data_IF_494139545050
#
_entry.id   IF_494139545050
#
_cell.length_a   1.000
_cell.length_b   1.000
_cell.length_c   1.000
_cell.angle_alpha   90.00
_cell.angle_beta   90.00
_cell.angle_gamma   90.00
#
_symmetry.space_group_name_H-M   'P 1'
#
loop_
_entity.id
_entity.type
_entity.pdbx_description
1 polymer ?
#
# COMPACT_ATOMS: atom_id res chain seq x y z
N UNK A 1 2.68 -1.11 -11.24
CA UNK A 1 1.72 -0.40 -12.36
C UNK A 1 0.72 -1.20 -13.17
N UNK A 2 -0.56 -1.38 -12.40
CA UNK A 2 -1.81 -2.23 -12.95
C UNK A 2 -2.61 -0.91 -12.95
N UNK A 3 -3.06 -0.73 -14.63
CA UNK A 3 -4.10 -0.39 -15.73
C UNK A 3 -4.90 0.33 -14.46
N UNK A 4 -5.17 1.97 -14.91
CA UNK A 4 -6.63 2.64 -14.84
C UNK A 4 -7.18 1.70 -16.66
N UNK A 5 -7.86 1.03 -15.87
CA UNK A 5 -9.39 1.08 -16.01
C UNK A 5 -10.59 2.15 -16.17
N UNK A 6 -10.68 3.04 -17.00
CA UNK A 6 -12.17 3.78 -16.53
C UNK A 6 -13.27 3.03 -16.26
N UNK A 7 -13.31 2.74 -15.05
CA UNK A 7 -14.94 2.14 -14.63
C UNK A 7 -15.20 3.29 -13.95
N UNK A 8 -16.79 3.86 -14.10
CA UNK A 8 -16.86 4.96 -13.31
C UNK A 8 -17.95 4.12 -12.21
N UNK A 9 -17.57 2.93 -11.92
CA UNK A 9 -18.12 2.70 -10.80
C UNK A 9 -17.56 3.39 -9.29
N UNK A 10 -18.60 4.34 -8.69
CA UNK A 10 -18.13 4.35 -7.16
C UNK A 10 -18.18 2.87 -6.13
N UNK A 11 -18.27 1.73 -6.84
CA UNK A 11 -18.63 0.63 -6.07
C UNK A 11 -17.18 -0.47 -5.94
N UNK A 12 -16.87 -0.89 -5.12
CA UNK A 12 -15.62 -1.66 -4.89
C UNK A 12 -16.51 -3.42 -4.31
N UNK A 13 -16.01 -3.95 -5.47
CA UNK A 13 -15.99 -5.75 -4.68
C UNK A 13 -15.41 -6.09 -4.03
N UNK A 14 -15.30 -6.21 -2.47
CA UNK A 14 -14.65 -6.38 -1.43
C UNK A 14 -14.19 -8.30 -1.89
N UNK A 15 -12.61 -8.24 -1.62
CA UNK A 15 -12.08 -9.64 -1.92
C UNK A 15 -11.55 -9.92 -0.66
N UNK A 16 -10.99 -11.48 0.16
CA UNK A 16 -10.70 -11.75 1.42
C UNK A 16 -9.52 -12.15 0.99
N UNK A 17 -7.88 -11.60 1.45
CA UNK A 17 -6.54 -11.80 0.21
C UNK A 17 -6.26 -13.11 1.24
N UNK A 18 -6.35 -12.92 2.69
CA UNK A 18 -6.10 -14.55 3.52
C UNK A 18 -6.85 -15.72 2.58
N UNK A 19 -8.38 -15.22 2.50
CA UNK A 19 -8.89 -16.42 2.25
C UNK A 19 -8.20 -17.13 0.89
N UNK A 20 -7.89 -16.12 -0.36
CA UNK A 20 -7.24 -16.70 -1.38
C UNK A 20 -6.23 -17.22 -2.11
N UNK A 21 -5.13 -16.31 -0.71
CA UNK A 21 -3.77 -17.35 -0.43
C UNK A 21 -3.98 -18.67 0.11
N UNK A 22 -4.87 -18.95 1.08
CA UNK A 22 -4.68 -20.38 2.01
C UNK A 22 -5.47 -21.33 0.76
N UNK A 23 -6.23 -21.05 0.39
CA UNK A 23 -7.64 -21.68 -0.59
C UNK A 23 -6.87 -22.52 -1.89
N UNK A 24 -6.11 -21.25 -2.53
CA UNK A 24 -5.17 -21.36 -3.55
C UNK A 24 -3.91 -22.73 -3.67
N UNK A 25 -3.44 -22.53 -2.62
CA UNK A 25 -2.17 -23.09 -2.19
C UNK A 25 -2.84 -24.88 -2.06
N UNK A 26 -3.81 -25.07 -1.29
CA UNK A 26 -4.64 -25.84 -1.25
C UNK A 26 -5.08 -26.64 -1.92
N UNK A 27 -5.63 -25.62 -3.33
CA UNK A 27 -6.60 -26.21 -4.58
C UNK A 27 -5.42 -26.83 -5.29
N UNK A 28 -4.37 -25.66 -5.44
CA UNK A 28 -3.26 -26.34 -6.52
C UNK A 28 -2.61 -28.04 -6.23
N UNK A 29 -2.08 -27.82 -4.90
CA UNK A 29 -1.67 -29.38 -4.19
C UNK A 29 -2.71 -30.08 -4.79
N UNK A 30 -4.24 -30.08 -4.67
CA UNK A 30 -5.28 -31.33 -4.73
C UNK A 30 -4.77 -31.31 -6.93
N UNK A 31 -5.53 -30.19 -7.13
CA UNK A 31 -5.32 -30.15 -8.49
C UNK A 31 -4.23 -31.07 -9.40
N UNK A 32 -2.88 -30.71 -8.40
CA UNK A 32 -1.90 -31.20 -9.45
C UNK A 32 -1.28 -32.40 -8.80
N UNK A 33 -1.92 -32.84 -7.68
CA UNK A 33 -1.31 -34.54 -7.74
C UNK A 33 -2.61 -35.66 -8.59
N UNK A 34 -3.17 -35.37 -9.18
CA UNK A 34 -3.47 -36.20 -10.07
C UNK A 34 -3.01 -36.70 -11.72
N UNK A 35 -1.88 -35.26 -11.91
CA UNK A 35 -1.64 -34.89 -12.99
C UNK A 35 -0.01 -35.22 -13.19
N UNK A 36 0.63 -35.76 -12.72
CA UNK A 36 1.88 -35.96 -12.25
C UNK A 36 2.17 -37.74 -13.34
N UNK A 37 1.06 -38.51 -13.10
CA UNK A 37 1.14 -39.78 -14.47
C UNK A 37 0.97 -39.08 -15.29
N UNK A 38 0.37 -38.35 -15.44
CA UNK A 38 -0.09 -37.59 -17.17
C UNK A 38 0.77 -36.94 -17.62
N UNK A 39 1.51 -36.01 -16.89
CA UNK A 39 2.54 -35.30 -17.47
C UNK A 39 3.99 -36.21 -17.41
N UNK A 40 4.02 -37.44 -16.95
CA UNK A 40 5.36 -38.54 -17.13
C UNK A 40 4.97 -38.96 -18.05
N UNK A 41 3.80 -39.67 -18.14
CA UNK A 41 3.41 -40.26 -19.90
C UNK A 41 3.52 -39.55 -21.29
N UNK A 42 3.42 -38.53 -20.89
CA UNK A 42 3.24 -37.08 -22.22
C UNK A 42 5.08 -36.99 -22.07
N UNK A 43 5.45 -36.61 -21.06
CA UNK A 43 6.99 -36.73 -21.34
C UNK A 43 7.32 -38.16 -21.99
N UNK A 44 6.97 -39.10 -21.59
CA UNK A 44 7.86 -40.78 -21.96
C UNK A 44 7.26 -40.67 -23.40
N UNK A 45 6.59 -40.15 -24.00
CA UNK A 45 5.72 -40.32 -25.31
C UNK A 45 6.40 -39.42 -26.51
N UNK A 46 7.40 -38.63 -25.81
CA UNK A 46 8.43 -38.03 -26.71
C UNK A 46 9.05 -38.87 -27.26
N UNK A 47 9.18 -38.24 -28.80
CA UNK A 47 10.27 -39.20 -29.94
C UNK A 47 11.52 -38.94 -29.46
N UNK A 48 12.44 -40.12 -28.67
CA UNK A 48 13.63 -40.83 -28.59
C UNK A 48 14.73 -40.06 -29.51
N UNK A 49 16.00 -39.53 -29.28
CA UNK A 49 16.97 -39.36 -30.12
C UNK A 49 18.01 -39.99 -30.17
N UNK A 50 18.15 -40.41 -28.92
CA UNK A 50 19.35 -41.47 -29.09
C UNK A 50 19.15 -43.00 -28.01
N UNK A 51 18.91 -44.12 -29.01
CA UNK A 51 18.91 -45.55 -28.74
C UNK A 51 19.74 -45.71 -27.62
N UNK A 52 19.49 -46.43 -26.42
CA UNK A 52 20.46 -47.06 -25.66
C UNK A 52 20.40 -48.25 -26.00
N UNK A 53 21.60 -49.01 -26.80
CA UNK A 53 21.49 -50.53 -27.47
C UNK A 53 21.40 -51.11 -26.10
N UNK A 54 21.09 -52.26 -25.42
CA UNK A 54 21.39 -53.14 -24.56
C UNK A 54 21.17 -54.66 -25.56
N UNK A 55 22.21 -55.32 -25.05
CA UNK A 55 22.01 -56.98 -26.10
C UNK A 55 21.54 -56.85 -27.58
N UNK A 56 21.75 -55.99 -28.48
CA UNK A 56 21.23 -55.72 -29.37
C UNK A 56 19.74 -55.03 -29.72
N UNK A 57 19.15 -54.96 -28.89
CA UNK A 57 18.19 -53.95 -28.62
C UNK A 57 18.00 -53.30 -28.11
N UNK A 58 17.28 -51.72 -28.65
CA UNK A 58 17.54 -51.08 -28.82
C UNK A 58 16.13 -49.90 -27.52
N UNK A 59 16.68 -49.33 -26.30
CA UNK A 59 16.25 -48.81 -25.35
C UNK A 59 15.81 -47.73 -25.42
N UNK A 60 14.77 -46.95 -24.70
CA UNK A 60 14.78 -45.38 -25.11
C UNK A 60 16.06 -44.72 -23.97
N UNK A 61 16.54 -44.02 -24.08
CA UNK A 61 17.77 -43.96 -23.07
C UNK A 61 17.43 -42.56 -22.30
N UNK A 62 16.48 -41.59 -22.14
CA UNK A 62 16.29 -40.63 -21.90
C UNK A 62 16.50 -39.55 -22.41
N UNK A 63 17.38 -39.62 -23.55
CA UNK A 63 17.33 -38.15 -24.76
C UNK A 63 16.16 -38.11 -25.55
N UNK A 64 15.64 -36.87 -25.42
CA UNK A 64 14.23 -36.69 -26.10
C UNK A 64 14.62 -35.45 -27.22
N UNK A 65 14.07 -35.31 -28.44
CA UNK A 65 14.13 -34.78 -29.06
C UNK A 65 13.14 -33.84 -28.68
N UNK A 66 14.01 -32.12 -28.41
CA UNK A 66 13.08 -30.84 -27.99
C UNK A 66 11.55 -30.41 -28.99
N UNK A 67 11.86 -30.93 -29.81
CA UNK A 67 10.37 -30.70 -30.71
C UNK A 67 9.35 -31.27 -30.65
N UNK A 68 9.80 -32.80 -30.03
CA UNK A 68 8.89 -33.51 -30.11
C UNK A 68 8.11 -33.95 -28.66
N UNK A 69 9.27 -33.13 -27.40
CA UNK A 69 8.18 -33.39 -26.12
C UNK A 69 7.94 -32.15 -25.62
N UNK A 70 6.10 -31.74 -25.34
CA UNK A 70 5.23 -30.49 -24.60
C UNK A 70 6.05 -30.06 -23.83
N UNK A 71 6.48 -29.04 -23.76
CA UNK A 71 6.97 -28.28 -22.42
C UNK A 71 5.60 -28.15 -21.48
N UNK A 72 6.36 -28.66 -20.19
CA UNK A 72 5.69 -28.93 -18.51
C UNK A 72 4.60 -27.90 -18.70
N UNK A 73 5.23 -26.52 -18.99
CA UNK A 73 4.24 -25.21 -18.49
C UNK A 73 3.35 -25.40 -19.25
N UNK A 74 2.93 -25.81 -20.70
CA UNK A 74 2.04 -25.84 -21.20
C UNK A 74 0.70 -26.89 -20.77
N UNK A 75 1.69 -27.96 -20.36
CA UNK A 75 0.73 -29.10 -19.86
C UNK A 75 0.05 -28.74 -18.74
N UNK A 76 0.89 -28.00 -17.76
CA UNK A 76 0.64 -27.78 -16.52
C UNK A 76 -0.49 -26.04 -15.88
N UNK A 77 -0.37 -24.92 -17.08
CA UNK A 77 -0.82 -24.13 -17.11
C UNK A 77 -1.80 -23.94 -16.99
N UNK A 78 -3.33 -24.77 -17.23
CA UNK A 78 -4.16 -25.02 -17.37
C UNK A 78 -5.09 -25.47 -16.34
N UNK A 79 -3.94 -26.62 -15.47
CA UNK A 79 -4.64 -27.10 -14.14
C UNK A 79 -4.06 -25.86 -13.10
N UNK A 80 -3.13 -24.32 -13.33
CA UNK A 80 -3.03 -23.98 -12.28
C UNK A 80 -3.99 -22.71 -12.44
N UNK A 81 -4.46 -22.25 -13.42
CA UNK A 81 -5.01 -21.47 -13.95
C UNK A 81 -6.56 -21.09 -13.52
N UNK A 82 -7.16 -22.39 -13.53
CA UNK A 82 -8.58 -23.14 -13.11
C UNK A 82 -8.57 -22.84 -11.69
N UNK A 83 -7.65 -23.47 -11.12
CA UNK A 83 -8.08 -23.34 -9.63
C UNK A 83 -7.66 -21.65 -8.82
N UNK A 84 -6.83 -21.51 -9.45
CA UNK A 84 -6.60 -19.74 -9.29
C UNK A 84 -7.94 -18.87 -9.28
N UNK A 85 -8.37 -19.19 -10.99
CA UNK A 85 -9.80 -17.98 -11.08
C UNK A 85 -10.65 -18.67 -10.01
N UNK A 86 -11.01 -19.89 -9.39
CA UNK A 86 -11.91 -21.14 -8.51
C UNK A 86 -11.57 -20.03 -7.14
N UNK A 87 -10.52 -20.11 -6.46
CA UNK A 87 -10.25 -19.53 -5.73
C UNK A 87 -10.37 -17.94 -4.96
N UNK A 88 -10.09 -17.12 -6.65
CA UNK A 88 -10.35 -15.68 -6.78
C UNK A 88 -11.79 -15.59 -6.34
N UNK A 89 -12.71 -16.54 -7.19
CA UNK A 89 -14.26 -16.41 -7.11
C UNK A 89 -14.43 -16.76 -6.08
N UNK A 90 -14.61 -17.46 -5.31
CA UNK A 90 -14.41 -17.99 -4.13
C UNK A 90 -14.10 -16.90 -2.56
N UNK A 91 -12.81 -16.36 -2.85
CA UNK A 91 -12.77 -15.26 -2.01
C UNK A 91 -13.50 -14.19 -1.99
N UNK A 92 -13.89 -13.51 -2.87
CA UNK A 92 -14.77 -12.68 -3.08
C UNK A 92 -16.03 -13.12 -2.82
N UNK A 93 -16.48 -14.31 -3.52
CA UNK A 93 -18.36 -14.87 -2.58
C UNK A 93 -17.93 -14.72 -1.23
N UNK A 94 -16.73 -15.57 -0.67
CA UNK A 94 -17.39 -15.12 0.87
C UNK A 94 -17.27 -13.74 1.42
N UNK A 95 -16.19 -13.08 1.07
CA UNK A 95 -16.20 -11.80 0.83
C UNK A 95 -17.68 -11.24 1.40
N UNK A 96 -18.41 -11.42 0.22
CA UNK A 96 -19.58 -10.38 0.02
C UNK A 96 -20.46 -10.88 0.56
N UNK A 97 -20.75 -12.44 0.98
CA UNK A 97 -21.45 -13.03 1.85
C UNK A 97 -21.23 -12.91 3.17
N UNK A 98 -20.29 -12.00 4.31
CA UNK A 98 -19.90 -11.97 5.19
C UNK A 98 -19.89 -10.37 5.15
N UNK A 99 -19.99 -9.51 4.30
CA UNK A 99 -20.31 -8.04 4.24
C UNK A 99 -22.09 -8.04 4.36
N UNK A 100 -22.88 -8.94 3.80
CA UNK A 100 -23.95 -9.09 3.02
C UNK A 100 -24.43 -9.01 4.58
N UNK A 101 -24.36 -10.36 5.61
CA UNK A 101 -24.46 -10.63 6.98
C UNK A 101 -24.22 -9.97 7.79
N UNK A 102 -23.08 -8.98 7.79
CA UNK A 102 -22.77 -7.61 8.84
C UNK A 102 -23.86 -6.45 8.24
N UNK A 103 -23.67 -6.01 7.28
CA UNK A 103 -23.86 -4.62 6.75
C UNK A 103 -25.16 -4.81 5.44
N UNK A 104 -25.45 -5.96 5.34
CA UNK A 104 -26.76 -5.77 4.14
C UNK A 104 -26.66 -5.34 3.19
N UNK A 105 -24.88 -5.50 2.60
CA UNK A 105 -24.63 -4.52 1.50
C UNK A 105 -23.59 -5.43 0.60
N UNK A 106 -23.69 -5.59 -0.51
CA UNK A 106 -22.84 -6.26 -1.07
C UNK A 106 -21.47 -5.84 -1.76
N UNK A 107 -21.51 -4.91 -1.87
CA UNK A 107 -20.36 -3.55 -2.89
C UNK A 107 -20.13 -2.72 -1.54
N UNK A 108 -18.90 -2.54 -1.64
CA UNK A 108 -18.47 -1.45 -1.08
C UNK A 108 -18.48 -0.13 -1.65
N UNK A 109 -19.35 1.14 -1.06
CA UNK A 109 -19.45 2.12 -1.48
C UNK A 109 -18.39 3.47 -0.81
N UNK A 110 -17.53 3.98 -2.27
CA UNK A 110 -16.29 5.27 -1.27
C UNK A 110 -16.59 5.91 -2.14
N UNK A 111 -18.13 6.56 -1.93
CA UNK A 111 -18.16 7.70 -2.29
C UNK A 111 -17.61 8.85 -1.15
N UNK A 112 -17.50 8.62 -0.11
CA UNK A 112 -16.93 8.86 1.22
C UNK A 112 -15.15 9.46 1.00
N UNK A 113 -14.51 8.32 0.34
CA UNK A 113 -13.23 8.33 -0.10
C UNK A 113 -12.77 9.28 -0.86
N UNK A 114 -13.53 10.05 -1.91
CA UNK A 114 -13.91 11.02 -2.36
C UNK A 114 -13.74 12.77 -1.35
N UNK A 115 -14.64 12.39 -0.25
CA UNK A 115 -14.69 13.47 0.43
C UNK A 115 -13.29 14.01 1.64
N UNK A 116 -12.91 12.98 1.37
CA UNK A 116 -11.67 13.21 2.47
C UNK A 116 -10.18 13.67 1.86
N UNK A 117 -9.62 14.34 2.44
CA UNK A 117 -9.00 15.06 1.36
C UNK A 117 -7.06 14.27 1.43
N UNK A 118 -6.94 13.15 2.49
CA UNK A 118 -6.02 12.94 2.91
C UNK A 118 -6.27 11.43 1.09
N UNK A 119 -6.98 10.59 1.38
CA UNK A 119 -8.02 9.85 0.32
C UNK A 119 -7.56 10.37 -0.90
N UNK A 120 -8.21 11.42 -1.54
CA UNK A 120 -8.08 12.06 -2.84
C UNK A 120 -7.17 12.52 -2.80
N UNK A 121 -6.23 12.75 -2.81
CA UNK A 121 -4.46 12.92 -2.51
C UNK A 121 -4.19 11.26 -3.36
N UNK A 122 -4.43 10.51 -2.92
CA UNK A 122 -4.35 9.16 -2.94
C UNK A 122 -4.95 8.08 -3.93
N UNK A 123 -3.59 7.41 -4.47
CA UNK A 123 -4.46 6.43 -5.36
C UNK A 123 -5.17 5.21 -5.18
N UNK A 124 -6.46 5.58 -5.53
CA UNK A 124 -7.47 4.02 -4.53
C UNK A 124 -7.75 2.83 -5.88
N UNK A 125 -7.55 1.94 -4.99
CA UNK A 125 -8.19 0.55 -6.55
C UNK A 125 -9.76 1.34 -6.77
N UNK A 126 -9.71 0.77 -8.05
CA UNK A 126 -11.48 1.05 -8.84
C UNK A 126 -12.36 0.06 -8.93
N UNK A 127 -11.98 -1.49 -8.61
CA UNK A 127 -12.24 -2.67 -8.59
C UNK A 127 -12.20 -3.84 -7.82
N UNK A 128 -11.56 -3.78 -7.23
CA UNK A 128 -11.03 -5.20 -6.54
C UNK A 128 -10.70 -4.31 -4.79
N UNK A 129 -11.02 -4.26 -3.87
CA UNK A 129 -9.91 -4.14 -2.58
C UNK A 129 -10.40 -5.31 -1.86
N UNK A 130 -8.93 -5.34 -0.77
CA UNK A 130 -9.37 -6.22 0.14
C UNK A 130 -9.16 -5.13 1.37
N UNK A 131 -9.31 -3.97 1.38
CA UNK A 131 -8.54 -2.79 2.26
C UNK A 131 -10.35 -2.49 3.30
N UNK A 132 -10.04 -2.42 4.33
CA UNK A 132 -11.89 -1.78 5.16
C UNK A 132 -11.85 -0.47 4.62
N UNK A 133 -12.49 0.13 3.48
CA UNK A 133 -12.66 0.88 2.85
C UNK A 133 -14.13 1.45 2.79
N UNK A 134 -14.69 1.18 3.83
CA UNK A 134 -15.99 1.35 3.90
C UNK A 134 -16.11 2.71 4.66
N UNK A 135 -17.36 3.13 4.70
CA UNK A 135 -17.69 4.77 6.03
C UNK A 135 -17.77 3.92 7.16
N UNK A 136 -17.48 2.52 7.60
CA UNK A 136 -17.45 2.20 8.67
C UNK A 136 -16.06 2.79 9.75
N UNK A 137 -14.88 3.01 8.70
CA UNK A 137 -13.13 3.37 8.75
C UNK A 137 -13.26 4.79 8.68
N UNK A 138 -14.44 5.73 8.45
CA UNK A 138 -14.80 6.81 8.66
C UNK A 138 -14.76 7.70 9.81
N UNK A 139 -14.50 8.51 9.91
CA UNK A 139 -15.55 9.37 11.50
C UNK A 139 -15.63 11.06 10.65
N UNK A 140 -17.03 11.09 10.61
CA UNK A 140 -17.22 12.73 10.30
C UNK A 140 -17.19 13.64 11.48
N UNK A 141 -16.44 14.93 11.12
CA UNK A 141 -16.52 15.91 12.61
C UNK A 141 -16.78 17.05 11.65
N UNK A 142 -18.33 17.54 11.92
CA UNK A 142 -18.97 18.75 11.41
C UNK A 142 -18.85 18.30 9.91
N UNK A 143 -18.55 19.03 8.72
CA UNK A 143 -18.54 18.91 7.83
C UNK A 143 -17.26 18.36 6.95
N UNK A 144 -16.58 17.49 7.85
CA UNK A 144 -15.73 17.11 7.39
C UNK A 144 -14.70 15.89 7.65
N UNK A 145 -14.93 14.64 6.54
CA UNK A 145 -14.58 13.31 6.58
C UNK A 145 -13.49 13.12 7.00
N UNK A 146 -12.97 12.29 8.24
CA UNK A 146 -11.77 11.85 8.47
C UNK A 146 -11.26 10.46 8.23
N UNK A 147 -10.00 10.17 8.33
CA UNK A 147 -10.16 8.10 7.95
C UNK A 147 -9.65 8.39 9.22
N UNK A 148 -10.13 6.82 10.23
CA UNK A 148 -9.82 6.44 11.50
C UNK A 148 -8.22 5.80 11.79
N UNK A 149 -7.45 6.57 12.80
CA UNK A 149 -5.60 6.23 12.80
C UNK A 149 -5.82 4.59 12.76
N UNK A 150 -6.62 4.03 12.92
CA UNK A 150 -6.41 2.54 12.52
C UNK A 150 -6.71 1.85 10.79
N UNK A 151 -7.43 2.72 10.58
CA UNK A 151 -7.65 2.41 8.84
C UNK A 151 -6.38 3.22 8.09
N UNK A 152 -5.86 3.96 8.51
CA UNK A 152 -4.45 4.88 8.46
C UNK A 152 -3.48 4.16 8.51
N UNK A 153 -3.25 3.38 9.12
CA UNK A 153 -2.58 2.55 9.80
C UNK A 153 -2.74 1.35 8.61
N UNK A 154 -3.74 0.80 8.20
CA UNK A 154 -4.04 -0.36 7.48
C UNK A 154 -3.60 -0.36 6.15
N UNK A 155 -4.13 1.45 5.67
CA UNK A 155 -3.76 1.93 4.04
C UNK A 155 -2.05 1.81 4.15
N UNK A 156 -1.23 1.63 5.34
CA UNK A 156 -0.04 1.58 5.13
C UNK A 156 0.53 3.57 5.52
N UNK A 157 -0.03 3.90 6.01
CA UNK A 157 0.33 5.42 6.43
C UNK A 157 0.66 5.91 7.67
N UNK A 158 1.68 6.54 8.17
CA UNK A 158 1.73 6.62 9.79
C UNK A 158 2.04 8.61 9.72
N UNK A 159 1.44 8.88 11.31
CA UNK A 159 2.01 10.62 11.30
C UNK A 159 3.20 10.20 12.09
N UNK A 160 4.21 11.07 11.43
CA UNK A 160 5.24 11.90 12.25
C UNK A 160 4.43 13.10 12.72
N UNK A 161 5.12 13.25 14.27
CA UNK A 161 4.82 14.83 14.97
C UNK A 161 6.27 15.13 15.41
N UNK A 162 6.39 16.77 15.14
CA UNK A 162 7.63 17.02 15.38
C UNK A 162 7.61 17.14 16.95
N UNK A 163 8.16 16.14 17.76
CA UNK A 163 8.37 16.78 19.27
C UNK A 163 9.13 18.40 19.55
N UNK A 164 7.66 19.20 20.16
CA UNK A 164 7.74 20.53 20.31
C UNK A 164 8.73 20.34 21.99
N UNK A 165 10.10 20.25 21.55
CA UNK A 165 10.76 20.64 22.58
C UNK A 165 10.46 21.82 22.97
N UNK A 166 10.02 21.97 23.74
CA UNK A 166 9.93 23.61 25.12
C UNK A 166 11.14 24.75 24.86
N UNK A 167 11.85 24.63 23.39
CA UNK A 167 12.46 25.79 23.11
C UNK A 167 12.10 26.90 22.60
N UNK A 168 11.66 28.10 23.10
CA UNK A 168 11.51 29.23 22.84
C UNK A 168 12.49 29.23 21.68
N UNK A 169 11.71 29.75 20.41
CA UNK A 169 12.66 30.47 19.29
C UNK A 169 12.21 31.46 19.27
N UNK A 170 13.04 32.45 19.92
CA UNK A 170 13.17 33.90 19.82
C UNK A 170 13.22 33.94 18.34
N UNK A 171 12.54 34.35 17.47
CA UNK A 171 12.85 34.97 16.40
C UNK A 171 12.90 36.44 16.27
N UNK A 172 14.42 37.09 16.53
CA UNK A 172 14.75 38.49 16.34
C UNK A 172 14.60 38.98 15.02
N UNK A 173 13.63 39.14 14.50
CA UNK A 173 13.33 40.52 13.47
C UNK A 173 13.85 41.64 13.71
N UNK A 174 15.42 40.87 12.96
CA UNK A 174 16.44 42.67 12.73
C UNK A 174 15.58 43.37 11.78
N UNK A 175 15.45 44.13 11.30
CA UNK A 175 15.29 44.94 10.06
C UNK A 175 16.27 45.67 10.09
N UNK A 176 16.44 45.23 8.87
CA UNK A 176 17.57 46.77 8.66
C UNK A 176 16.91 47.97 8.75
N UNK A 177 17.19 48.50 9.14
CA UNK A 177 17.00 50.02 9.27
C UNK A 177 18.63 50.84 8.80
N UNK A 178 17.94 51.35 7.51
CA UNK A 178 18.86 52.51 7.13
C UNK A 178 19.70 53.67 7.78
N UNK A 179 20.66 53.91 7.73
CA UNK A 179 20.83 55.06 8.38
C UNK A 179 20.18 56.28 8.98
N UNK A 180 20.70 57.05 10.24
CA UNK A 180 19.88 58.08 10.80
C UNK A 180 19.22 58.48 11.84
N UNK A 181 19.91 58.70 13.14
CA UNK A 181 19.15 59.43 14.01
C UNK A 181 18.25 59.04 15.29
N UNK A 182 19.19 59.53 16.57
CA UNK A 182 18.76 58.82 17.79
C UNK A 182 16.98 59.59 18.23
N UNK A 183 16.77 58.24 19.07
CA UNK A 183 15.51 58.54 19.96
C UNK A 183 14.35 57.86 19.39
N UNK A 184 14.26 57.07 19.69
CA UNK A 184 12.82 56.71 20.26
C UNK A 184 12.46 55.03 20.79
N UNK A 185 12.07 54.99 22.25
CA UNK A 185 11.48 53.85 22.56
C UNK A 185 10.51 52.85 22.19
N UNK A 186 11.15 52.02 21.35
CA UNK A 186 10.87 51.04 20.44
C UNK A 186 10.61 49.67 21.44
N UNK A 187 9.46 49.46 22.19
CA UNK A 187 8.59 48.74 23.05
C UNK A 187 8.73 47.43 22.23
N UNK A 188 9.53 46.27 22.16
CA UNK A 188 9.61 45.26 21.29
C UNK A 188 8.22 43.99 22.01
N UNK A 189 7.17 44.11 20.82
CA UNK A 189 5.65 43.22 21.32
C UNK A 189 6.49 41.59 21.19
N UNK A 190 6.97 41.21 21.89
CA UNK A 190 6.97 39.84 22.36
C UNK A 190 5.68 39.34 21.74
N UNK A 191 5.23 38.28 20.06
CA UNK A 191 4.60 37.67 19.53
C UNK A 191 5.13 36.05 19.93
N UNK A 192 4.26 35.85 20.67
CA UNK A 192 4.60 34.32 21.09
C UNK A 192 3.88 33.34 20.13
N UNK A 193 4.40 33.10 18.96
CA UNK A 193 3.82 32.28 18.20
C UNK A 193 3.68 31.05 18.56
N UNK A 194 2.88 30.69 19.05
CA UNK A 194 2.18 28.96 19.26
C UNK A 194 1.94 28.43 18.03
N UNK A 195 3.13 28.32 17.91
CA UNK A 195 3.44 27.32 15.91
C UNK A 195 2.65 25.97 16.23
N UNK A 196 1.29 25.36 15.89
CA UNK A 196 0.64 24.49 16.02
C UNK A 196 1.84 23.50 15.41
N UNK A 197 2.00 21.91 16.34
CA UNK A 197 3.45 21.06 16.07
C UNK A 197 2.85 20.53 14.41
N UNK A 198 3.58 20.54 13.67
CA UNK A 198 3.94 19.78 12.48
C UNK A 198 3.62 18.71 12.42
N UNK A 199 2.38 17.93 12.17
CA UNK A 199 1.97 17.07 12.06
C UNK A 199 2.25 16.53 10.55
N UNK A 200 2.87 15.33 10.16
CA UNK A 200 3.40 14.43 8.73
C UNK A 200 2.57 13.33 8.15
N UNK A 201 1.88 13.00 7.48
CA UNK A 201 1.53 11.77 6.64
C UNK A 201 3.21 11.32 5.89
N UNK A 202 3.34 10.39 6.78
CA UNK A 202 4.25 9.29 5.29
C UNK A 202 3.78 8.20 5.32
N UNK A 203 4.47 7.70 4.22
CA UNK A 203 3.68 5.77 3.81
C UNK A 203 5.00 5.46 4.86
N UNK A 204 4.26 4.21 5.68
CA UNK A 204 5.51 3.28 6.08
C UNK A 204 6.04 2.75 5.79
N UNK A 205 6.01 2.09 3.95
CA UNK A 205 7.09 1.32 3.42
C UNK A 205 8.23 2.35 3.12
N UNK A 206 8.04 3.52 3.27
CA UNK A 206 9.03 4.81 3.15
C UNK A 206 9.81 4.60 4.53
N UNK A 207 8.83 4.67 5.79
CA UNK A 207 9.93 4.49 6.59
C UNK A 207 10.24 3.66 7.12
N UNK A 208 10.11 2.21 6.50
CA UNK A 208 11.26 0.70 7.38
C UNK A 208 12.15 1.28 6.48
N UNK A 209 12.86 1.40 5.33
CA UNK A 209 14.33 1.83 4.66
C UNK A 209 14.97 2.81 5.61
N UNK A 210 14.42 3.83 6.46
CA UNK A 210 14.73 5.14 6.84
C UNK A 210 15.40 4.48 8.48
N UNK A 211 14.24 3.75 8.80
CA UNK A 211 14.44 3.05 10.19
C UNK A 211 15.57 1.99 10.24
N UNK A 212 15.80 1.40 9.10
CA UNK A 212 17.32 0.48 9.08
C UNK A 212 18.14 0.89 8.80
N UNK A 213 18.21 2.10 8.53
CA UNK A 213 19.39 3.13 7.97
C UNK A 213 20.16 2.99 6.70
N UNK A 214 19.40 2.41 5.71
CA UNK A 214 19.52 2.02 4.43
C UNK A 214 19.32 3.04 3.43
N UNK A 215 18.49 4.02 4.06
CA UNK A 215 18.30 4.90 2.50
C UNK A 215 17.53 5.77 2.96
N UNK A 216 18.18 7.77 2.12
CA UNK A 216 17.23 8.74 2.83
C UNK A 216 16.10 8.47 2.59
N UNK A 217 15.41 9.62 3.38
CA UNK A 217 14.22 9.52 3.11
C UNK A 217 13.47 9.62 1.87
N UNK A 218 11.94 8.91 1.51
CA UNK A 218 11.37 9.55 0.54
C UNK A 218 10.47 10.41 0.60
N UNK A 219 10.44 10.88 -0.73
CA UNK A 219 9.12 12.59 -0.25
C UNK A 219 7.79 12.03 0.63
N UNK A 220 7.58 13.22 1.41
CA UNK A 220 6.52 12.88 2.35
C UNK A 220 5.11 13.49 1.25
N UNK A 221 3.95 12.76 1.94
CA UNK A 221 2.91 12.70 0.77
C UNK A 221 1.73 14.03 1.35
N UNK A 222 1.87 14.50 2.28
CA UNK A 222 1.16 15.83 3.01
C UNK A 222 1.71 16.37 4.13
N UNK A 223 1.27 17.44 4.57
CA UNK A 223 1.59 18.08 5.98
C UNK A 223 0.06 18.30 6.56
N UNK A 224 -0.26 18.12 7.87
CA UNK A 224 -1.57 18.53 8.35
C UNK A 224 -1.36 19.35 9.32
N UNK A 225 -1.74 20.47 9.44
CA UNK A 225 -1.70 21.86 9.84
C UNK A 225 -3.24 22.44 9.95
N UNK A 226 -3.52 22.88 11.55
CA UNK A 226 -4.93 22.90 11.31
C UNK A 226 -6.29 22.10 11.15
N UNK A 227 -5.85 20.74 11.57
CA UNK A 227 -7.06 19.78 11.40
C UNK A 227 -7.23 19.50 9.81
N UNK A 228 -6.38 20.22 9.22
CA UNK A 228 -6.47 20.07 7.45
C UNK A 228 -5.68 19.15 6.98
N UNK A 229 -5.61 18.31 6.27
CA UNK A 229 -4.76 18.19 5.36
C UNK A 229 -4.10 18.83 4.07
N UNK A 230 -3.17 19.29 3.92
CA UNK A 230 -2.43 20.07 2.25
C UNK A 230 -1.30 19.00 2.13
N UNK A 231 -1.64 18.34 0.39
CA UNK A 231 -0.89 17.83 -0.56
C UNK A 231 0.24 18.75 -0.36
N UNK A 232 1.07 17.71 -0.74
CA UNK A 232 2.42 18.57 -0.85
C UNK A 232 3.03 18.99 -2.38
N UNK A 233 2.55 19.84 -2.36
CA UNK A 233 2.52 20.72 -3.49
C UNK A 233 3.52 21.73 -3.97
N UNK A 234 4.30 22.24 -2.95
CA UNK A 234 5.24 23.23 -3.04
C UNK A 234 6.55 22.90 -2.72
N UNK A 235 7.99 23.55 -3.53
CA UNK A 235 8.70 23.05 -2.72
C UNK A 235 9.74 23.54 -1.55
N UNK A 236 9.13 24.69 -1.01
CA UNK A 236 9.29 25.25 0.04
C UNK A 236 8.88 24.50 1.48
N UNK A 237 8.13 23.78 1.51
CA UNK A 237 8.05 23.33 2.31
C UNK A 237 8.90 22.28 2.60
N UNK A 238 9.37 21.13 1.60
CA UNK A 238 10.35 20.00 1.72
C UNK A 238 11.47 20.14 2.20
N UNK A 239 12.46 21.58 2.22
CA UNK A 239 13.06 21.87 3.37
C UNK A 239 13.49 21.86 4.42
N UNK A 240 12.26 22.01 5.21
CA UNK A 240 12.04 21.76 7.06
C UNK A 240 11.69 20.69 7.50
N UNK A 241 10.97 20.37 6.26
CA UNK A 241 10.89 18.59 6.16
C UNK A 241 11.96 17.81 6.12
N UNK A 242 12.90 17.73 5.14
CA UNK A 242 13.87 16.67 5.41
C UNK A 242 15.02 17.20 6.18
N UNK A 243 14.62 18.49 6.84
CA UNK A 243 15.22 18.29 8.45
C UNK A 243 14.86 17.63 9.52
N UNK A 244 13.97 17.46 9.55
CA UNK A 244 12.54 17.09 10.64
C UNK A 244 13.08 15.35 10.47
N UNK A 245 13.06 15.06 8.95
CA UNK A 245 13.39 13.32 8.86
C UNK A 245 15.02 12.95 8.78
N UNK A 246 15.54 13.87 8.59
CA UNK A 246 17.49 13.73 8.96
C UNK A 246 17.51 13.84 10.46
N UNK A 247 16.35 13.92 11.22
CA UNK A 247 16.93 13.33 12.63
C UNK A 247 16.76 11.66 12.46
N UNK A 248 17.76 11.42 13.09
CA UNK A 248 17.59 10.43 13.41
C UNK A 248 17.25 9.22 14.79
N UNK A 249 16.56 10.35 15.40
CA UNK A 249 15.48 9.89 16.19
C UNK A 249 13.75 9.91 16.51
N UNK A 250 13.86 8.72 16.17
CA UNK A 250 12.03 8.46 16.61
C UNK A 250 11.95 7.97 17.97
N UNK A 251 11.26 8.54 18.24
CA UNK A 251 10.47 7.74 19.41
C UNK A 251 8.66 7.21 19.35
N UNK A 252 8.42 5.96 19.29
CA UNK A 252 6.95 5.87 19.52
C UNK A 252 6.31 5.90 19.91
N UNK A 253 5.28 6.80 19.86
CA UNK A 253 4.09 7.33 20.71
C UNK A 253 2.88 6.36 20.22
N UNK A 254 1.91 5.65 21.22
CA UNK A 254 0.66 5.30 20.87
C UNK A 254 0.16 6.74 20.62
N UNK A 255 -0.34 6.90 19.49
CA UNK A 255 -0.57 8.24 18.69
C UNK A 255 -1.56 9.26 19.46
N UNK A 256 -1.62 10.51 19.47
CA UNK A 256 -2.58 11.16 19.79
C UNK A 256 -3.97 11.45 19.23
N UNK A 257 -5.28 11.10 19.35
CA UNK A 257 -5.95 11.47 18.81
C UNK A 257 -6.48 13.26 18.66
N UNK A 258 -5.85 13.49 17.35
CA UNK A 258 -6.01 15.26 17.22
C UNK A 258 -7.66 15.33 16.98
N UNK A 259 -8.41 15.75 17.73
CA UNK A 259 -9.54 16.51 18.12
C UNK A 259 -9.44 17.88 16.97
#
# INVERSE_FOLDING_TARGET
>A
MLQRLPLPSSRLLPFSSRLFVYSSIGSIVYCTHGQFENVSNAFYAGAWSLPLTINGVDRPAGAYNTASVACIGSLLLPWLVYPLMSCLGFSILSAMSCRYLYDRQWTLDIAWTQRNALLSATRLPRLLTSLPLGEESAISIGNKVFCKPSAQAVLGFATIVERTTSRVEVALNVCPTPSGKEGDKCFAKLKLLKTAPLTLVVSTYALVPILLGCRRPASPKGTITGNEFTAVTTPASTTSLRKLIGSKHFVYNRGVCLA
#
